data_IF_555111951685
#
_entry.id   IF_555111951685
#
_cell.length_a   1.000
_cell.length_b   1.000
_cell.length_c   1.000
_cell.angle_alpha   90.00
_cell.angle_beta   90.00
_cell.angle_gamma   90.00
#
_symmetry.space_group_name_H-M   'P 1'
#
loop_
_entity.id
_entity.type
_entity.pdbx_description
1 polymer ?
#
# COMPACT_ATOMS: atom_id res chain seq x y z
N UNK A 1 9.34 -29.61 13.56
CA UNK A 1 8.91 -28.22 13.24
C UNK A 1 10.56 -27.72 12.48
N UNK A 2 10.09 -26.54 11.86
CA UNK A 2 10.76 -27.07 10.72
C UNK A 2 12.27 -25.93 10.19
N UNK A 3 12.07 -25.18 10.55
CA UNK A 3 13.47 -24.23 10.40
C UNK A 3 14.37 -23.44 11.78
N UNK A 4 13.98 -23.25 13.11
CA UNK A 4 13.95 -22.71 14.04
C UNK A 4 14.43 -21.47 14.07
N UNK A 5 13.95 -20.74 13.13
CA UNK A 5 13.62 -19.32 12.69
C UNK A 5 12.47 -18.07 13.18
N UNK A 6 12.83 -17.77 13.91
CA UNK A 6 11.47 -16.65 13.88
C UNK A 6 10.38 -16.37 13.18
N UNK A 7 8.89 -16.49 13.07
CA UNK A 7 8.10 -16.11 12.26
C UNK A 7 7.63 -14.73 12.49
N UNK A 8 7.30 -13.91 11.26
CA UNK A 8 6.81 -12.47 11.54
C UNK A 8 5.86 -12.46 10.95
N UNK A 9 4.83 -11.99 11.26
CA UNK A 9 3.40 -11.95 10.84
C UNK A 9 3.44 -10.13 10.09
N UNK A 10 3.15 -10.19 8.97
CA UNK A 10 3.10 -9.19 8.09
C UNK A 10 1.89 -8.07 7.85
N UNK A 11 1.50 -6.77 8.21
CA UNK A 11 0.28 -6.33 7.39
C UNK A 11 -0.08 -6.32 5.84
N UNK A 12 -0.93 -6.74 4.94
CA UNK A 12 -1.00 -6.44 3.79
C UNK A 12 -1.23 -5.13 3.37
N UNK A 13 -1.77 -4.06 4.12
CA UNK A 13 -1.61 -2.74 3.77
C UNK A 13 -0.30 -1.88 3.43
N UNK A 14 0.24 -2.12 4.97
CA UNK A 14 1.46 -1.82 4.88
C UNK A 14 2.36 -2.33 3.79
N UNK A 15 2.26 -3.69 3.66
CA UNK A 15 2.73 -4.19 2.10
C UNK A 15 2.70 -3.17 1.21
N UNK A 16 1.51 -2.50 0.72
CA UNK A 16 0.87 -1.66 -0.25
C UNK A 16 1.84 -0.56 -0.07
N UNK A 17 2.31 -0.21 1.61
CA UNK A 17 2.77 0.96 1.58
C UNK A 17 4.30 1.38 1.33
N UNK A 18 4.77 -0.17 1.94
CA UNK A 18 6.44 0.13 1.95
C UNK A 18 6.54 -0.34 0.58
N UNK A 19 5.70 -1.25 -0.63
CA UNK A 19 6.56 -1.43 -1.91
C UNK A 19 7.08 0.13 -2.07
N UNK A 20 6.38 1.39 -1.97
CA UNK A 20 7.43 2.32 -2.50
C UNK A 20 8.43 2.68 -2.21
N UNK A 21 9.20 2.29 -0.90
CA UNK A 21 10.29 1.78 -0.43
C UNK A 21 11.20 0.96 -1.04
N UNK A 22 10.78 0.27 -2.21
CA UNK A 22 11.43 -0.74 -2.54
C UNK A 22 12.62 -0.11 -4.40
N UNK A 23 13.64 -0.50 -3.95
CA UNK A 23 14.57 0.40 -4.96
C UNK A 23 14.21 -1.05 -6.08
N UNK A 24 13.76 -0.03 -7.48
CA UNK A 24 13.98 -0.64 -8.62
C UNK A 24 14.95 -0.53 -9.12
N UNK A 25 15.83 -1.54 -9.29
CA UNK A 25 16.59 -1.93 -10.34
C UNK A 25 16.67 -1.11 -11.72
N UNK A 26 16.65 -0.21 -12.22
CA UNK A 26 15.66 0.36 -13.22
C UNK A 26 14.79 1.00 -13.41
N UNK A 27 14.86 2.25 -12.79
CA UNK A 27 14.35 4.08 -13.11
C UNK A 27 12.50 3.98 -12.85
N UNK A 28 11.80 3.97 -12.17
CA UNK A 28 10.39 4.65 -11.67
C UNK A 28 11.06 5.58 -10.53
N UNK A 29 11.70 6.37 -10.26
CA UNK A 29 11.61 7.42 -9.62
C UNK A 29 12.98 8.31 -9.15
N UNK A 30 12.86 9.17 -10.41
CA UNK A 30 13.84 10.20 -10.05
C UNK A 30 13.68 11.05 -8.53
N UNK A 31 12.78 10.60 -8.21
CA UNK A 31 12.61 10.68 -6.08
C UNK A 31 13.41 9.62 -5.60
N UNK A 32 14.15 9.86 -4.51
CA UNK A 32 14.66 9.25 -3.64
C UNK A 32 13.48 8.86 -2.54
N UNK A 33 14.06 8.10 -1.80
CA UNK A 33 13.12 7.47 -0.37
C UNK A 33 11.86 8.49 -0.56
N UNK A 34 10.41 8.10 -0.09
CA UNK A 34 9.66 9.15 0.24
C UNK A 34 10.12 9.50 1.38
N UNK A 35 9.96 10.77 1.79
CA UNK A 35 10.12 11.42 2.78
C UNK A 35 8.71 11.32 3.47
N UNK A 36 8.58 11.94 5.04
CA UNK A 36 7.40 12.08 6.24
C UNK A 36 7.38 13.96 6.46
N UNK A 37 6.08 14.10 6.78
CA UNK A 37 4.72 13.35 6.15
C UNK A 37 4.70 13.00 4.95
N UNK A 38 3.99 12.03 4.61
CA UNK A 38 3.73 11.63 3.23
C UNK A 38 2.35 11.22 3.18
N UNK A 39 1.21 11.46 2.47
CA UNK A 39 -0.35 10.78 1.79
C UNK A 39 0.11 9.55 0.75
N UNK A 40 -0.26 8.49 1.62
CA UNK A 40 -0.31 7.17 0.47
C UNK A 40 -1.74 7.11 -0.06
N UNK A 41 -2.09 7.00 -1.52
CA UNK A 41 -3.46 6.08 -1.67
C UNK A 41 -2.68 4.67 -1.94
N UNK A 42 -4.17 4.04 -1.72
CA UNK A 42 -3.63 2.42 -1.89
C UNK A 42 -4.85 2.48 -2.77
N UNK A 43 -4.80 1.64 -4.14
CA UNK A 43 -6.26 1.29 -5.23
C UNK A 43 -5.70 0.51 -5.87
N UNK A 44 -6.39 -0.77 -5.17
CA UNK A 44 -6.34 -2.16 -5.63
C UNK A 44 -7.63 -2.61 -5.80
N UNK A 45 -8.34 -3.48 -6.36
CA UNK A 45 -8.97 -4.78 -5.96
C UNK A 45 -9.79 -5.09 -4.81
N UNK A 46 -9.24 -4.66 -3.71
CA UNK A 46 -10.07 -4.60 -2.18
C UNK A 46 -10.03 -3.21 -1.59
N UNK A 47 -9.12 -2.55 -1.94
CA UNK A 47 -8.45 -1.23 -1.12
C UNK A 47 -8.98 0.24 -2.07
N UNK A 48 -9.34 0.89 -1.45
CA UNK A 48 -9.37 2.74 -1.81
C UNK A 48 -9.05 3.41 -0.81
N UNK A 49 -7.86 3.67 -0.19
CA UNK A 49 -7.60 4.10 0.80
C UNK A 49 -7.17 5.02 1.15
N UNK A 50 -6.74 6.61 1.74
CA UNK A 50 -5.89 7.44 1.80
C UNK A 50 -5.43 7.42 3.34
N UNK A 51 -4.44 7.14 2.88
CA UNK A 51 -3.57 7.37 4.61
C UNK A 51 -2.56 8.28 4.51
N UNK A 52 -2.80 9.26 5.47
CA UNK A 52 -1.77 10.05 5.87
C UNK A 52 -0.38 9.41 7.03
N UNK A 53 0.57 9.37 6.37
CA UNK A 53 1.77 8.35 7.03
C UNK A 53 2.86 9.41 7.51
N UNK A 54 2.75 9.68 9.04
CA UNK A 54 3.51 10.59 9.57
C UNK A 54 5.11 10.00 9.77
N UNK A 55 5.30 8.62 9.92
CA UNK A 55 6.47 8.28 10.18
C UNK A 55 6.32 6.33 9.84
N UNK A 56 7.13 5.68 9.83
CA UNK A 56 7.30 4.57 9.89
C UNK A 56 6.76 3.94 11.51
N UNK A 57 5.54 3.06 10.80
CA UNK A 57 4.60 2.33 11.68
C UNK A 57 3.56 3.55 12.38
N UNK A 58 3.38 5.24 11.82
CA UNK A 58 2.35 5.82 12.44
C UNK A 58 1.51 6.13 11.04
N UNK A 59 0.28 6.00 11.10
CA UNK A 59 -0.41 5.59 9.75
C UNK A 59 -1.70 6.13 10.68
N UNK A 60 -2.60 7.28 9.79
CA UNK A 60 -4.41 7.82 9.94
C UNK A 60 -4.85 7.56 8.39
N UNK A 61 -5.88 6.69 8.62
CA UNK A 61 -6.63 6.66 7.79
C UNK A 61 -7.73 8.11 7.47
N UNK A 62 -6.94 9.05 6.30
CA UNK A 62 -8.09 10.04 6.26
C UNK A 62 -9.23 9.95 5.73
N UNK A 63 -8.88 9.06 4.56
CA UNK A 63 -10.43 8.45 3.59
C UNK A 63 -10.59 6.81 3.15
N UNK A 64 -11.65 6.05 3.17
CA UNK A 64 -12.09 5.07 2.14
C UNK A 64 -13.30 4.94 1.75
N UNK A 65 -13.15 4.46 0.41
CA UNK A 65 -14.43 3.83 -0.54
C UNK A 65 -15.58 3.10 0.40
N UNK A 66 -16.60 3.63 0.60
CA UNK A 66 -17.46 3.26 1.40
C UNK A 66 -18.41 1.66 0.76
N UNK A 67 -17.94 1.84 -0.70
CA UNK A 67 -18.82 0.96 -1.30
C UNK A 67 -17.61 -0.20 -1.94
N UNK A 68 -17.36 -0.23 -3.56
CA UNK A 68 -16.66 -0.87 -3.99
C UNK A 68 -15.51 0.12 -4.15
N UNK A 69 -14.15 -0.41 -4.01
CA UNK A 69 -13.02 -0.67 -4.47
C UNK A 69 -12.66 -0.19 -6.01
N UNK A 70 -11.68 0.76 -5.99
CA UNK A 70 -11.55 1.12 -7.90
C UNK A 70 -11.10 0.19 -8.27
N UNK A 71 -10.61 -1.42 -8.32
CA UNK A 71 -9.95 -2.07 -8.96
C UNK A 71 -11.01 -3.07 -9.30
N UNK A 72 -11.89 -3.28 -8.29
CA UNK A 72 -13.15 -4.03 -7.88
C UNK A 72 -14.39 -3.42 -9.32
N UNK A 73 -14.62 -2.07 -8.74
CA UNK A 73 -15.26 -1.15 -9.84
C UNK A 73 -15.10 -1.68 -11.44
N UNK A 74 -13.78 -1.06 -11.50
CA UNK A 74 -12.97 -1.46 -12.69
C UNK A 74 -13.17 -3.01 -13.76
N UNK A 75 -12.94 -3.85 -12.64
CA UNK A 75 -13.50 -5.01 -13.47
C UNK A 75 -15.08 -5.15 -13.85
N UNK A 76 -15.94 -4.82 -12.87
CA UNK A 76 -17.48 -4.62 -12.96
C UNK A 76 -17.69 -3.55 -14.63
N UNK A 77 -17.20 -2.86 -14.55
CA UNK A 77 -17.16 -2.17 -15.78
C UNK A 77 -17.17 -2.81 -16.93
N UNK A 78 -15.48 -3.10 -16.70
CA UNK A 78 -15.38 -3.58 -18.55
C UNK A 78 -15.92 -5.39 -18.71
N UNK A 79 -16.55 -5.68 -17.51
CA UNK A 79 -17.29 -7.29 -17.93
C UNK A 79 -16.34 -8.50 -17.81
N UNK A 80 -15.05 -7.99 -17.43
CA UNK A 80 -13.83 -9.57 -16.90
C UNK A 80 -14.82 -10.62 -15.75
#
# INVERSE_FOLDING_TARGET
MSLGVPFIGSNHLEGHLYASWLKESGEISGFGKPGFPLACLIASGGHTDLILMEGHGNYKLVGRTRDDAAGRLLTKLLGF
#
